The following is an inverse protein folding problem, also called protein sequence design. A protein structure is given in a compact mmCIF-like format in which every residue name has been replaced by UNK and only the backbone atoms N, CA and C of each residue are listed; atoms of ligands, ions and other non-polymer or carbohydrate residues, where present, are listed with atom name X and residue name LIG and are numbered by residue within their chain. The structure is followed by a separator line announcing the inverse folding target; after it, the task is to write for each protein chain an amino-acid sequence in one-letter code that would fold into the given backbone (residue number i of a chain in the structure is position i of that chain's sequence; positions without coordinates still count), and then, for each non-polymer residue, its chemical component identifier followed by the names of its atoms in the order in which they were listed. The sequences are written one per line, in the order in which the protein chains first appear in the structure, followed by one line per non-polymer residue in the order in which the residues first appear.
data_IF_287665818216
#
_entry.id   IF_287665818216
#
_cell.length_a   1.000
_cell.length_b   1.000
_cell.length_c   1.000
_cell.angle_alpha   90.00
_cell.angle_beta   90.00
_cell.angle_gamma   90.00
#
_symmetry.space_group_name_H-M   'P 1'
#
loop_
_entity.id
_entity.type
_entity.pdbx_description
1 polymer ?
#
# COMPACT_ATOMS: atom_id res chain seq x y z
N UNK A 1 9.55 -8.45 -10.03
CA UNK A 1 10.92 -9.56 -8.65
C UNK A 1 11.91 -10.23 -10.41
N UNK A 2 12.99 -10.38 -9.31
CA UNK A 2 14.02 -11.33 -9.70
C UNK A 2 14.27 -12.77 -9.37
N UNK A 3 14.63 -13.82 -10.26
CA UNK A 3 14.79 -14.73 -9.68
C UNK A 3 16.65 -15.00 -9.32
N UNK A 4 17.14 -15.58 -7.88
CA UNK A 4 17.78 -15.14 -7.18
C UNK A 4 18.69 -16.87 -7.75
N UNK A 5 19.91 -17.20 -7.43
CA UNK A 5 20.01 -18.58 -7.89
C UNK A 5 20.01 -19.24 -6.23
N UNK A 6 21.24 -18.57 -5.36
CA UNK A 6 21.26 -18.91 -3.80
C UNK A 6 21.47 -17.75 -2.73
N UNK A 7 21.36 -18.33 -1.65
CA UNK A 7 21.57 -17.47 -0.34
C UNK A 7 22.85 -16.53 -0.46
N UNK A 8 23.92 -17.30 -0.76
CA UNK A 8 25.17 -16.69 -0.51
C UNK A 8 25.38 -15.99 -1.77
N UNK A 9 24.61 -15.60 -2.42
CA UNK A 9 24.57 -14.51 -3.79
C UNK A 9 24.34 -13.38 -2.91
N UNK A 10 23.48 -13.06 -2.40
CA UNK A 10 22.79 -12.50 -2.23
C UNK A 10 23.31 -11.47 -0.64
N UNK A 11 24.66 -12.70 -0.05
CA UNK A 11 25.48 -12.14 1.13
C UNK A 11 26.72 -11.46 0.73
N UNK A 12 26.74 -11.87 -0.92
CA UNK A 12 27.63 -11.40 -1.07
C UNK A 12 27.54 -9.97 -1.90
N UNK A 13 26.55 -9.51 -2.19
CA UNK A 13 26.10 -8.34 -2.74
C UNK A 13 26.07 -7.78 -1.64
N UNK A 14 24.81 -8.09 -0.80
CA UNK A 14 25.11 -7.51 0.47
C UNK A 14 26.70 -6.73 1.18
N UNK A 15 27.24 -7.67 1.31
CA UNK A 15 28.68 -7.06 1.61
C UNK A 15 29.55 -6.28 0.57
N UNK A 16 29.38 -6.31 0.01
CA UNK A 16 30.14 -5.21 -1.08
C UNK A 16 29.16 -3.90 -1.33
N UNK A 17 28.52 -4.20 -0.85
CA UNK A 17 27.35 -2.85 -0.45
C UNK A 17 27.47 -1.88 0.53
N UNK A 18 27.63 -2.85 1.66
CA UNK A 18 28.01 -2.59 2.71
C UNK A 18 29.61 -1.73 2.42
N UNK A 19 30.00 -2.36 2.58
CA UNK A 19 32.05 -2.16 2.15
C UNK A 19 31.66 -0.67 0.88
N UNK A 20 30.69 -0.39 0.35
CA UNK A 20 30.58 1.10 -0.47
C UNK A 20 30.24 2.02 0.02
N UNK A 21 29.00 1.62 1.32
CA UNK A 21 28.54 2.69 1.82
C UNK A 21 27.92 2.11 3.30
N UNK A 22 29.83 3.05 3.81
CA UNK A 22 29.71 2.51 4.98
C UNK A 22 28.91 3.05 6.27
N UNK A 23 29.20 3.20 7.61
CA UNK A 23 28.35 3.79 8.36
C UNK A 23 28.13 5.54 8.37
N UNK A 24 27.47 6.31 7.94
CA UNK A 24 27.25 7.19 8.25
C UNK A 24 27.54 7.74 6.61
N UNK A 25 27.73 7.25 5.21
CA UNK A 25 27.48 7.29 4.28
C UNK A 25 25.99 7.67 3.68
N UNK A 26 26.05 8.63 2.64
CA UNK A 26 24.74 8.46 1.74
C UNK A 26 24.88 7.45 1.06
N UNK A 27 23.51 6.70 0.98
CA UNK A 27 23.42 5.55 0.13
C UNK A 27 21.88 6.45 -0.90
N UNK A 28 22.14 6.33 -2.34
CA UNK A 28 21.17 7.03 -2.90
C UNK A 28 20.06 6.28 -3.19
N UNK A 29 19.20 6.75 -3.28
CA UNK A 29 17.58 5.80 -3.56
C UNK A 29 17.77 5.19 -5.13
N UNK A 30 17.45 3.86 -5.03
CA UNK A 30 17.45 3.62 -6.26
C UNK A 30 16.56 4.04 -7.12
N UNK A 31 16.54 3.57 -8.48
CA UNK A 31 15.45 4.59 -9.59
C UNK A 31 14.27 3.88 -9.46
N UNK A 32 13.99 2.61 -9.25
CA UNK A 32 12.68 1.86 -9.37
C UNK A 32 12.57 1.74 -7.56
N UNK A 33 12.76 2.40 -7.27
CA UNK A 33 12.38 2.29 -5.72
C UNK A 33 11.46 3.72 -4.95
N UNK A 34 10.19 3.73 -4.70
CA UNK A 34 9.85 4.94 -4.40
C UNK A 34 8.09 4.36 -4.04
N UNK A 35 7.14 5.25 -3.89
CA UNK A 35 5.44 4.80 -3.17
C UNK A 35 4.74 4.81 -4.14
N UNK A 36 3.82 4.38 -3.69
CA UNK A 36 2.29 4.51 -4.00
C UNK A 36 1.23 4.82 -3.63
N UNK A 37 0.64 5.70 -4.58
CA UNK A 37 -0.93 6.27 -3.47
C UNK A 37 -1.51 5.33 -4.01
N UNK A 38 -2.72 4.70 -3.35
CA UNK A 38 -4.15 4.29 -3.39
C UNK A 38 -4.87 5.27 -3.30
N UNK A 39 -5.61 5.81 -4.52
CA UNK A 39 -7.01 6.80 -4.42
C UNK A 39 -8.19 5.76 -4.26
N UNK A 40 -8.39 5.99 -3.25
CA UNK A 40 -9.87 4.78 -3.14
C UNK A 40 -11.07 5.58 -3.75
N UNK A 41 -12.06 4.50 -4.44
CA UNK A 41 -13.06 4.74 -5.40
C UNK A 41 -13.88 4.40 -4.77
N UNK A 42 -13.52 3.62 -3.43
CA UNK A 42 -14.83 3.02 -2.67
C UNK A 42 -13.81 3.02 -1.52
N UNK A 43 -14.95 3.07 0.02
CA UNK A 43 -13.86 2.53 1.32
C UNK A 43 -15.39 1.92 2.16
N UNK A 44 -15.11 0.53 2.67
CA UNK A 44 -15.96 -0.45 3.02
C UNK A 44 -15.66 -0.04 4.30
N UNK A 45 -16.68 0.21 5.74
CA UNK A 45 -16.21 0.24 7.40
C UNK A 45 -17.24 -1.14 7.92
N UNK A 46 -16.70 -2.60 7.90
CA UNK A 46 -17.36 -3.48 8.37
C UNK A 46 -17.22 -3.56 9.72
N UNK A 47 -18.23 -3.67 10.87
CA UNK A 47 -18.04 -3.68 12.51
C UNK A 47 -18.94 -5.11 12.94
N UNK A 48 -18.08 -5.86 13.63
CA UNK A 48 -18.52 -6.91 14.01
C UNK A 48 -19.93 -6.93 15.04
N UNK A 49 -20.63 -7.88 15.11
CA UNK A 49 -21.42 -7.92 16.35
C UNK A 49 -22.63 -9.22 16.34
N UNK A 50 -22.21 -9.35 17.92
CA UNK A 50 -22.86 -10.88 18.15
C UNK A 50 -23.85 -11.46 18.05
N UNK A 51 -24.54 -10.74 17.64
CA UNK A 51 -26.38 -11.02 16.81
C UNK A 51 -25.95 -11.82 15.47
N UNK A 52 -24.91 -11.44 14.73
CA UNK A 52 -24.21 -12.02 13.33
C UNK A 52 -24.61 -10.77 12.45
N UNK A 53 -25.72 -9.73 12.48
CA UNK A 53 -26.23 -8.60 12.10
C UNK A 53 -24.97 -7.50 12.03
N UNK A 54 -23.98 -7.81 11.38
CA UNK A 54 -22.74 -6.92 11.00
C UNK A 54 -23.16 -5.25 10.38
N UNK A 55 -22.85 -4.54 10.97
CA UNK A 55 -23.01 -3.18 10.15
C UNK A 55 -21.72 -3.06 8.99
N UNK A 56 -22.48 -2.92 7.76
CA UNK A 56 -21.67 -2.50 6.93
C UNK A 56 -22.32 -1.32 6.30
N UNK A 57 -20.60 -0.32 5.91
CA UNK A 57 -21.49 0.66 5.56
C UNK A 57 -20.22 1.24 4.62
N UNK A 58 -20.61 1.77 3.20
CA UNK A 58 -19.77 1.62 1.94
C UNK A 58 -19.56 3.17 1.46
N UNK A 59 -18.29 3.86 1.77
CA UNK A 59 -18.42 5.05 0.83
C UNK A 59 -18.20 4.89 -0.59
N UNK A 60 -18.88 5.57 -1.52
CA UNK A 60 -18.19 5.06 -3.10
C UNK A 60 -18.10 6.63 -3.54
N UNK A 61 -17.22 6.70 -4.15
CA UNK A 61 -16.74 8.48 -5.07
C UNK A 61 -17.64 8.64 -5.90
N UNK A 62 -18.19 9.87 -6.05
CA UNK A 62 -18.69 10.06 -7.44
C UNK A 62 -18.09 11.09 -7.79
N UNK A 63 -17.89 10.76 -9.23
CA UNK A 63 -17.48 11.89 -10.62
C UNK A 63 -18.65 12.44 -10.83
N UNK A 64 -19.03 13.96 -9.55
CA UNK A 64 -19.48 15.09 -10.51
C UNK A 64 -18.34 15.75 -11.16
N UNK A 65 -18.69 16.73 -12.47
CA UNK A 65 -18.27 17.05 -13.72
C UNK A 65 -17.69 19.04 -12.99
N UNK A 66 -17.63 18.66 -11.23
CA UNK A 66 -17.53 20.40 -10.86
C UNK A 66 -16.91 20.00 -9.80
N UNK A 67 -15.63 20.24 -9.85
CA UNK A 67 -14.54 21.04 -8.26
C UNK A 67 -14.36 20.02 -7.24
N UNK A 68 -15.03 19.20 -6.87
CA UNK A 68 -15.36 18.73 -5.46
C UNK A 68 -15.31 16.96 -5.66
N UNK A 69 -14.81 16.42 -5.05
CA UNK A 69 -15.15 14.83 -5.01
C UNK A 69 -16.29 14.66 -3.93
N UNK A 70 -17.28 14.17 -4.42
CA UNK A 70 -18.53 13.60 -3.36
C UNK A 70 -18.17 12.31 -3.25
N UNK A 71 -18.77 12.11 -2.02
CA UNK A 71 -18.77 10.12 -1.52
C UNK A 71 -20.51 10.68 -0.85
N UNK A 72 -20.83 8.94 -1.55
CA UNK A 72 -22.29 8.11 -1.45
C UNK A 72 -22.05 7.45 -0.49
N UNK A 73 -22.92 7.83 0.38
CA UNK A 73 -23.08 6.34 1.27
C UNK A 73 -24.19 5.25 1.20
N UNK A 74 -24.06 3.98 1.01
CA UNK A 74 -24.64 2.67 1.15
C UNK A 74 -24.37 2.17 2.40
N UNK A 75 -25.52 1.21 2.44
CA UNK A 75 -25.74 -0.20 3.88
C UNK A 75 -25.85 -0.84 3.16
N UNK A 76 -24.93 -1.71 3.63
CA UNK A 76 -25.34 -3.74 2.68
C UNK A 76 -25.77 -4.40 4.07
N UNK A 77 -26.21 -5.51 3.01
CA UNK A 77 -26.65 -6.20 4.47
C UNK A 77 -25.14 -7.23 5.14
N UNK A 78 -25.12 -7.68 6.36
CA UNK A 78 -24.34 -8.36 7.33
C UNK A 78 -23.31 -9.20 6.51
#
# INVERSE_FOLDING_TARGET
SKRLDSRETLQIAYSELASKYPEGAKVPTPPNWGGYLIAPTNIEFWQGRYSRLHDRVRYVRTHDNAAKTQWKLERFYP
#
